data_IF_814845093555
#
_entry.id   IF_814845093555
#
_cell.length_a   1.000
_cell.length_b   1.000
_cell.length_c   1.000
_cell.angle_alpha   90.00
_cell.angle_beta   90.00
_cell.angle_gamma   90.00
#
_symmetry.space_group_name_H-M   'P 1'
#
loop_
_entity.id
_entity.type
_entity.pdbx_description
1 polymer ?
#
# COMPACT_ATOMS: atom_id res chain seq x y z
N UNK A 1 0.67 -3.11 -7.51
CA UNK A 1 -0.58 -1.71 -7.94
C UNK A 1 -0.05 -2.20 -9.52
N UNK A 2 -0.61 -1.24 -10.16
CA UNK A 2 -0.26 -1.70 -11.86
C UNK A 2 0.08 -0.08 -11.99
N UNK A 3 0.01 0.72 -11.19
CA UNK A 3 1.08 2.15 -11.46
C UNK A 3 1.25 2.72 -10.28
N UNK A 4 1.12 3.67 -9.46
CA UNK A 4 2.30 4.28 -8.48
C UNK A 4 2.15 3.66 -7.22
N UNK A 5 3.23 3.42 -6.60
CA UNK A 5 3.30 2.53 -5.54
C UNK A 5 2.26 3.14 -4.21
N UNK A 6 1.53 2.31 -3.34
CA UNK A 6 1.18 3.21 -2.88
C UNK A 6 1.71 4.00 -1.71
N UNK A 7 2.67 3.65 -1.00
CA UNK A 7 3.73 4.39 0.04
C UNK A 7 3.70 5.78 -0.68
N UNK A 8 4.25 5.59 -2.12
CA UNK A 8 4.25 6.86 -2.63
C UNK A 8 3.05 8.14 -3.52
N UNK A 9 2.13 7.34 -3.02
CA UNK A 9 0.89 7.96 -3.16
C UNK A 9 0.28 8.63 -1.81
N UNK A 10 0.93 7.95 -0.34
CA UNK A 10 1.27 9.09 0.82
C UNK A 10 1.94 10.11 0.84
N UNK A 11 3.12 9.52 0.10
CA UNK A 11 4.62 10.87 0.19
C UNK A 11 4.10 11.98 -0.80
N UNK A 12 3.39 11.89 -1.69
CA UNK A 12 2.95 12.92 -3.05
C UNK A 12 2.20 14.01 -2.26
N UNK A 13 1.05 12.75 -1.10
CA UNK A 13 -0.04 13.59 -0.97
C UNK A 13 0.36 14.24 -0.17
N UNK A 14 1.06 13.96 0.89
CA UNK A 14 2.11 15.18 2.20
C UNK A 14 2.54 16.34 1.81
N UNK A 15 3.30 16.29 0.50
CA UNK A 15 4.05 16.84 -0.18
C UNK A 15 3.12 17.96 -1.22
N UNK A 16 2.02 17.13 -1.95
CA UNK A 16 0.61 18.47 -1.89
C UNK A 16 0.14 19.36 -1.23
N UNK A 17 0.13 18.60 0.13
CA UNK A 17 -0.49 19.60 0.89
C UNK A 17 0.68 20.05 2.48
N UNK A 18 1.09 20.35 1.98
CA UNK A 18 2.68 20.48 2.71
C UNK A 18 2.85 20.17 4.25
N UNK A 19 2.79 19.10 4.82
CA UNK A 19 2.86 18.45 5.52
C UNK A 19 3.81 17.73 6.25
N UNK A 20 4.80 18.21 5.23
CA UNK A 20 6.07 17.23 5.23
C UNK A 20 6.58 16.09 5.32
N UNK A 21 7.96 15.49 5.83
CA UNK A 21 8.40 14.31 5.69
C UNK A 21 8.49 13.62 6.30
N UNK A 22 8.44 12.15 6.66
CA UNK A 22 7.99 11.23 5.54
C UNK A 22 6.72 11.53 5.64
N UNK A 23 6.15 11.06 4.62
CA UNK A 23 4.81 11.65 4.43
C UNK A 23 3.83 10.36 4.65
N UNK A 24 4.10 9.04 5.01
CA UNK A 24 3.00 8.38 5.10
C UNK A 24 2.24 8.34 6.82
N UNK A 25 3.66 8.60 7.97
CA UNK A 25 3.21 8.69 9.24
C UNK A 25 2.59 10.08 9.14
N UNK A 26 2.98 11.39 8.31
CA UNK A 26 2.38 12.77 8.13
C UNK A 26 0.94 12.72 7.76
N UNK A 27 0.63 12.63 6.50
CA UNK A 27 -1.04 12.15 6.05
C UNK A 27 -1.45 11.48 7.44
N UNK A 28 -1.11 10.20 7.82
CA UNK A 28 -1.93 9.92 8.78
C UNK A 28 -2.16 10.63 10.03
N UNK A 29 -0.77 11.20 10.63
CA UNK A 29 -0.98 12.03 11.82
C UNK A 29 -2.35 12.98 11.46
N UNK A 30 -2.23 14.12 10.44
CA UNK A 30 -3.17 14.84 10.06
C UNK A 30 -4.60 14.32 10.07
N UNK A 31 -4.81 13.48 8.91
CA UNK A 31 -5.99 13.23 8.70
C UNK A 31 -6.83 12.56 10.29
N UNK A 32 -6.14 12.22 11.30
CA UNK A 32 -6.95 12.18 12.59
C UNK A 32 -7.55 13.56 12.81
N UNK A 33 -7.29 14.79 12.45
CA UNK A 33 -7.67 15.98 12.42
C UNK A 33 -9.15 16.51 11.30
N UNK A 34 -9.14 15.98 10.78
CA UNK A 34 -9.98 16.09 9.61
C UNK A 34 -11.25 15.30 9.28
N UNK A 35 -12.10 16.40 8.52
CA UNK A 35 -13.41 14.73 8.29
C UNK A 35 -12.95 14.42 7.24
N UNK A 36 -13.64 12.74 6.95
CA UNK A 36 -13.21 11.84 5.94
C UNK A 36 -13.82 11.96 4.86
N UNK A 37 -14.96 12.42 5.42
CA UNK A 37 -15.84 12.24 4.43
C UNK A 37 -16.15 13.74 3.19
N UNK A 38 -15.44 14.65 3.67
CA UNK A 38 -15.51 16.17 3.12
C UNK A 38 -15.15 16.13 1.50
N UNK A 39 -13.93 15.50 1.21
CA UNK A 39 -13.96 15.28 -0.22
C UNK A 39 -14.04 14.35 -0.72
N UNK A 40 -14.88 14.15 -2.10
CA UNK A 40 -15.13 13.05 -2.79
C UNK A 40 -14.42 12.34 -3.71
N UNK A 41 -13.57 11.59 -3.08
CA UNK A 41 -12.09 11.10 -3.89
C UNK A 41 -12.71 10.09 -4.87
N UNK A 42 -12.45 9.61 -6.12
CA UNK A 42 -11.98 8.41 -6.80
C UNK A 42 -11.36 7.03 -5.83
N UNK A 43 -12.23 6.25 -6.40
CA UNK A 43 -11.01 5.00 -5.97
C UNK A 43 -11.24 4.01 -7.54
N UNK A 44 -10.02 3.96 -7.80
CA UNK A 44 -9.62 3.96 -8.90
C UNK A 44 -9.63 2.11 -9.40
N UNK A 45 -10.28 1.46 -9.96
CA UNK A 45 -10.16 0.40 -10.64
C UNK A 45 -10.81 -0.67 -9.19
N UNK A 46 -11.56 -0.05 -8.49
CA UNK A 46 -12.29 -1.09 -7.81
C UNK A 46 -13.16 -1.87 -7.72
N UNK A 47 -14.07 -1.17 -8.47
CA UNK A 47 -15.24 -2.54 -9.50
C UNK A 47 -14.77 -3.28 -10.93
N UNK A 48 -13.06 -3.29 -11.12
CA UNK A 48 -12.95 -4.13 -12.41
C UNK A 48 -12.30 -5.31 -11.43
N UNK A 49 -12.39 -6.70 -12.03
CA UNK A 49 -12.20 -7.78 -11.60
C UNK A 49 -10.76 -7.69 -11.26
N UNK A 50 -10.92 -8.99 -10.54
CA UNK A 50 -9.56 -9.46 -9.43
C UNK A 50 -9.11 -8.17 -8.39
N UNK A 51 -7.84 -8.45 -7.98
CA UNK A 51 -7.58 -7.97 -7.11
C UNK A 51 -5.85 -6.82 -7.40
N UNK A 52 -5.92 -6.41 -8.51
CA UNK A 52 -5.02 -5.40 -8.64
C UNK A 52 -5.97 -4.20 -7.94
N UNK A 53 -4.87 -3.12 -7.78
CA UNK A 53 -4.65 -2.00 -7.27
C UNK A 53 -4.28 -0.63 -8.20
N UNK A 54 -4.64 0.72 -7.86
CA UNK A 54 -4.33 1.33 -8.68
C UNK A 54 -4.48 2.68 -7.75
N UNK A 55 -3.10 3.55 -7.75
CA UNK A 55 -3.35 4.79 -7.44
C UNK A 55 -3.21 5.99 -8.25
N UNK A 56 -3.04 5.73 -9.16
CA UNK A 56 -1.93 7.04 -10.04
C UNK A 56 -3.47 8.56 -10.28
N UNK A 57 -4.65 7.48 -10.25
CA UNK A 57 -5.97 8.49 -10.29
C UNK A 57 -6.61 9.38 -9.14
N UNK A 58 -6.17 8.82 -8.21
CA UNK A 58 -6.29 8.94 -6.69
C UNK A 58 -5.36 10.10 -6.65
N UNK A 59 -4.04 10.06 -6.43
CA UNK A 59 -3.07 10.88 -6.62
C UNK A 59 -3.58 12.48 -7.65
N UNK A 60 -3.76 12.62 -8.81
CA UNK A 60 -3.90 13.41 -9.67
C UNK A 60 -5.67 13.86 -8.98
N UNK A 61 -6.56 12.96 -8.44
CA UNK A 61 -7.52 13.94 -7.89
C UNK A 61 -6.98 14.97 -6.57
N UNK A 62 -6.37 14.41 -5.98
CA UNK A 62 -5.46 15.46 -4.60
C UNK A 62 -5.14 16.17 -5.28
N UNK A 63 -4.22 16.33 -6.15
CA UNK A 63 -3.56 17.43 -6.64
C UNK A 63 -4.50 18.52 -6.95
N UNK A 64 -5.69 18.07 -8.04
CA UNK A 64 -6.46 18.64 -8.38
C UNK A 64 -7.53 19.49 -7.06
N UNK A 65 -8.04 19.08 -6.39
CA UNK A 65 -8.15 19.63 -4.90
C UNK A 65 -7.40 20.42 -4.03
N UNK A 66 -6.37 19.90 -3.86
CA UNK A 66 -5.18 20.70 -3.29
C UNK A 66 -5.30 21.72 -3.62
N UNK A 67 -4.81 22.09 -4.99
CA UNK A 67 -5.16 23.88 -5.93
C UNK A 67 -5.96 24.65 -5.39
N UNK A 68 -6.96 23.98 -5.00
CA UNK A 68 -8.47 25.32 -4.90
C UNK A 68 -8.36 24.93 -3.20
N UNK A 69 -7.71 25.32 -1.92
CA UNK A 69 -6.82 24.64 -1.04
C UNK A 69 -6.69 26.30 -0.67
N UNK A 70 -6.99 27.40 0.10
CA UNK A 70 -6.22 28.75 0.23
C UNK A 70 -5.69 28.84 0.95
N UNK A 71 -4.59 27.95 1.54
CA UNK A 71 -3.46 27.66 2.50
C UNK A 71 -4.19 27.48 4.19
N UNK A 72 -5.69 26.82 3.92
CA UNK A 72 -6.43 26.69 5.27
C UNK A 72 -6.25 25.04 5.83
N UNK A 73 -5.45 25.27 7.43
CA UNK A 73 -4.89 24.19 7.51
C UNK A 73 -6.32 22.97 7.98
N UNK A 74 -6.88 23.24 8.11
CA UNK A 74 -8.49 22.49 8.20
C UNK A 74 -8.42 21.74 6.94
N UNK A 75 -8.71 22.56 5.78
CA UNK A 75 -8.94 21.77 4.68
C UNK A 75 -8.10 20.96 4.06
N UNK A 76 -6.55 21.17 4.24
CA UNK A 76 -5.69 20.47 4.41
C UNK A 76 -5.98 18.78 4.90
N UNK A 77 -6.12 19.28 6.50
CA UNK A 77 -6.94 17.77 6.96
C UNK A 77 -7.66 17.20 6.41
N UNK A 78 -8.89 17.74 6.04
CA UNK A 78 -9.94 17.52 5.51
C UNK A 78 -9.30 16.24 4.51
N UNK A 79 -8.71 16.83 3.46
CA UNK A 79 -8.46 16.13 2.29
C UNK A 79 -7.77 15.09 2.60
N UNK A 80 -6.27 15.14 3.47
CA UNK A 80 -5.81 14.25 4.25
C UNK A 80 -6.21 13.29 4.70
N UNK A 81 -7.55 13.39 5.19
CA UNK A 81 -8.52 12.08 5.94
C UNK A 81 -9.74 11.32 5.04
N UNK A 82 -9.83 12.39 4.31
CA UNK A 82 -10.57 11.78 2.96
C UNK A 82 -9.85 10.88 2.18
N UNK A 83 -8.86 11.83 1.80
CA UNK A 83 -7.55 10.61 1.02
C UNK A 83 -6.80 8.89 2.19
N UNK A 84 -6.90 9.32 3.21
CA UNK A 84 -6.78 7.84 4.08
C UNK A 84 -8.23 7.18 3.67
N UNK A 85 -9.19 7.42 3.87
CA UNK A 85 -10.23 6.73 4.14
C UNK A 85 -10.95 5.97 2.36
N UNK A 86 -10.20 6.36 1.39
CA UNK A 86 -9.92 6.26 0.04
C UNK A 86 -9.68 4.86 0.16
N UNK A 87 -8.34 5.71 0.90
CA UNK A 87 -7.16 4.28 0.66
C UNK A 87 -7.77 2.72 1.26
N UNK A 88 -8.59 3.40 2.51
CA UNK A 88 -8.90 2.15 3.46
C UNK A 88 -9.75 1.51 2.73
N UNK A 89 -10.65 2.33 1.87
CA UNK A 89 -11.54 1.77 1.50
C UNK A 89 -11.45 0.64 -0.05
N UNK A 90 -10.20 1.32 -0.89
CA UNK A 90 -9.61 0.72 -1.99
C UNK A 90 -9.48 -0.55 -1.37
N UNK A 91 -8.08 -0.41 -0.20
CA UNK A 91 -7.65 -1.43 0.51
C UNK A 91 -8.62 -3.17 0.74
N UNK A 92 -9.73 -2.71 1.73
CA UNK A 92 -10.54 -3.66 1.91
C UNK A 92 -11.68 -3.46 0.92
N UNK A 93 -11.90 -3.21 0.01
CA UNK A 93 -12.16 -4.01 -1.24
C UNK A 93 -11.65 -4.88 -2.33
N UNK A 94 -10.52 -4.69 -2.30
CA UNK A 94 -9.30 -5.44 -3.46
C UNK A 94 -8.92 -6.51 -2.60
N UNK A 95 -8.39 -6.41 -0.80
CA UNK A 95 -8.35 -7.43 -0.10
C UNK A 95 -9.40 -8.63 0.30
N UNK A 96 -10.61 -7.76 0.34
CA UNK A 96 -11.26 -8.80 0.41
C UNK A 96 -12.19 -9.94 -1.47
N UNK A 97 -12.09 -9.73 -2.24
CA UNK A 97 -11.82 -10.21 -3.50
C UNK A 97 -10.60 -11.00 -3.36
N UNK A 98 -9.13 -10.52 -3.04
CA UNK A 98 -8.23 -11.64 -2.94
C UNK A 98 -8.13 -12.81 -2.03
N UNK A 99 -9.14 -12.47 -0.87
CA UNK A 99 -9.45 -13.71 0.28
C UNK A 99 -10.30 -14.53 -0.76
N UNK A 100 -11.19 -14.16 -1.86
CA UNK A 100 -12.90 -15.14 -2.04
C UNK A 100 -11.71 -15.99 -3.35
N UNK A 101 -11.06 -14.91 -3.97
CA UNK A 101 -10.13 -15.93 -5.20
C UNK A 101 -8.76 -17.03 -4.50
N UNK A 102 -8.64 -16.30 -3.35
CA UNK A 102 -7.49 -17.39 -2.55
C UNK A 102 -8.47 -18.99 -2.10
N UNK A 103 -9.92 -18.39 -1.16
CA UNK A 103 -10.93 -19.62 -0.74
C UNK A 103 -10.92 -20.37 -1.98
N UNK A 104 -11.23 -19.77 -3.20
CA UNK A 104 -11.38 -20.33 -4.48
C UNK A 104 -10.64 -21.30 -5.04
N UNK A 105 -9.30 -20.52 -5.23
CA UNK A 105 -7.86 -21.72 -5.58
C UNK A 105 -7.42 -22.60 -4.79
N UNK A 106 -7.61 -22.25 -4.04
CA UNK A 106 -6.85 -23.20 -2.71
C UNK A 106 -7.73 -24.41 -1.56
N UNK A 107 -9.30 -23.89 -1.60
CA UNK A 107 -10.19 -24.62 -1.27
C UNK A 107 -9.66 -24.47 0.30
N UNK A 108 -8.92 -23.42 1.01
CA UNK A 108 -8.70 -23.55 2.44
C UNK A 108 -9.28 -22.22 3.18
N UNK A 109 -10.30 -22.62 4.24
CA UNK A 109 -11.17 -21.45 4.60
C UNK A 109 -10.23 -20.72 5.53
N UNK A 110 -9.47 -21.64 6.52
CA UNK A 110 -8.38 -20.91 7.53
C UNK A 110 -7.08 -20.63 6.70
N UNK A 111 -6.96 -19.17 6.38
CA UNK A 111 -5.41 -19.04 6.52
C UNK A 111 -4.98 -17.93 7.51
N UNK A 112 -3.62 -17.45 6.70
CA UNK A 112 -2.70 -16.11 7.14
C UNK A 112 -2.76 -15.56 6.21
N UNK A 113 -3.09 -13.79 6.25
CA UNK A 113 -3.10 -12.97 5.84
C UNK A 113 -1.89 -11.86 6.29
N UNK A 114 -0.24 -12.11 5.59
CA UNK A 114 0.48 -11.45 6.17
C UNK A 114 0.87 -9.97 5.16
N UNK A 115 0.76 -8.96 6.00
CA UNK A 115 0.36 -7.51 6.01
C UNK A 115 2.05 -6.86 6.11
N UNK A 116 2.71 -6.59 5.06
CA UNK A 116 4.05 -6.17 5.66
C UNK A 116 4.74 -4.75 4.33
N UNK A 117 5.82 -4.18 4.73
CA UNK A 117 6.39 -3.30 4.01
C UNK A 117 6.11 -1.89 4.88
N UNK A 118 6.49 -0.68 4.20
CA UNK A 118 6.54 0.60 4.96
C UNK A 118 4.91 1.27 5.14
N UNK A 119 4.17 0.79 4.39
CA UNK A 119 2.52 1.36 5.05
C UNK A 119 2.07 0.31 5.57
N UNK A 120 2.32 -0.60 5.85
CA UNK A 120 1.81 -1.67 7.17
C UNK A 120 1.96 -0.94 8.25
N UNK A 121 2.97 -0.34 8.19
CA UNK A 121 3.16 0.91 9.43
C UNK A 121 2.02 1.73 9.84
N UNK A 122 0.80 2.08 9.02
CA UNK A 122 -0.07 2.50 9.50
C UNK A 122 -1.12 2.27 9.83
N UNK A 123 -1.68 2.93 11.65
CA UNK A 123 -2.50 1.78 12.42
C UNK A 123 -3.76 1.96 11.35
N UNK A 124 -4.56 3.04 10.86
CA UNK A 124 -5.52 3.30 10.24
C UNK A 124 -5.84 2.04 9.52
N UNK A 125 -4.76 1.41 8.50
CA UNK A 125 -4.63 0.44 7.85
C UNK A 125 -4.90 -0.84 8.38
N UNK A 126 -3.75 -0.67 9.36
CA UNK A 126 -4.14 -1.92 10.19
C UNK A 126 -5.48 -2.16 10.65
N UNK A 127 -6.09 -1.18 11.61
CA UNK A 127 -7.34 -1.32 12.05
C UNK A 127 -8.50 -1.84 10.41
N UNK A 128 -8.49 -1.48 9.65
CA UNK A 128 -9.35 -1.93 8.66
C UNK A 128 -9.31 -3.04 8.27
N UNK A 129 -7.60 -3.44 7.74
CA UNK A 129 -7.88 -5.01 7.36
C UNK A 129 -7.62 -6.09 8.65
N UNK A 130 -7.94 -5.63 9.95
CA UNK A 130 -8.30 -6.00 10.94
C UNK A 130 -9.45 -6.25 10.95
N UNK A 131 -10.21 -5.46 10.97
CA UNK A 131 -11.84 -5.21 11.08
C UNK A 131 -11.91 -6.47 9.53
N UNK A 132 -11.90 -6.74 8.88
CA UNK A 132 -12.11 -7.61 7.13
C UNK A 132 -11.78 -8.84 7.77
N UNK A 133 -10.90 -9.02 8.24
CA UNK A 133 -10.11 -10.40 8.67
C UNK A 133 -10.82 -11.07 9.85
N UNK A 134 -11.74 -10.18 10.74
CA UNK A 134 -12.98 -11.05 11.56
C UNK A 134 -14.12 -10.98 10.55
N UNK A 135 -14.50 -10.28 9.79
CA UNK A 135 -15.87 -10.85 9.19
C UNK A 135 -15.24 -11.73 8.29
N UNK A 136 -14.53 -12.00 7.38
CA UNK A 136 -14.46 -12.94 6.33
C UNK A 136 -13.42 -14.34 6.83
N UNK A 137 -13.42 -14.28 8.74
CA UNK A 137 -12.16 -15.55 9.48
C UNK A 137 -11.55 -15.62 8.60
N UNK A 138 -10.15 -14.86 9.21
CA UNK A 138 -8.91 -14.68 8.42
C UNK A 138 -8.16 -14.31 9.69
N UNK A 139 -7.25 -14.61 9.36
CA UNK A 139 -6.01 -13.97 10.46
C UNK A 139 -5.22 -13.32 9.95
N UNK A 140 -5.36 -11.70 9.85
CA UNK A 140 -4.05 -11.01 9.66
C UNK A 140 -2.77 -11.01 10.68
N UNK A 141 -1.28 -10.57 9.86
CA UNK A 141 -0.52 -10.74 10.72
C UNK A 141 0.44 -9.99 10.53
N UNK A 142 1.02 -8.61 10.91
CA UNK A 142 1.99 -7.39 10.80
C UNK A 142 3.37 -7.57 11.62
N UNK A 143 4.26 -7.24 10.41
CA UNK A 143 5.24 -6.98 11.54
C UNK A 143 5.59 -6.33 12.68
N UNK A 144 6.46 -6.48 13.33
CA UNK A 144 6.89 -5.10 14.35
C UNK A 144 7.09 -3.93 13.64
N UNK A 145 6.46 -2.44 14.51
CA UNK A 145 7.08 -1.60 13.29
C UNK A 145 8.41 -0.88 12.96
N UNK A 146 9.16 -1.68 13.66
CA UNK A 146 10.46 -1.09 13.68
C UNK A 146 11.37 -2.36 12.26
N UNK A 147 10.46 -3.34 11.77
CA UNK A 147 10.46 -3.90 10.45
C UNK A 147 9.40 -3.71 9.59
N UNK A 148 8.57 -2.55 9.44
CA UNK A 148 7.48 -2.55 8.41
C UNK A 148 9.02 -1.70 7.50
N UNK A 149 9.75 -1.09 7.67
CA UNK A 149 10.31 -0.07 7.10
C UNK A 149 11.54 -1.04 6.01
N UNK A 150 12.42 -0.43 5.52
CA UNK A 150 13.59 -1.02 4.84
C UNK A 150 14.76 -1.22 5.98
N UNK A 151 15.05 -2.75 6.57
CA UNK A 151 16.00 -2.92 7.33
C UNK A 151 16.92 -3.89 7.52
N UNK A 152 18.58 -3.85 7.66
CA UNK A 152 18.98 -5.06 7.72
C UNK A 152 19.22 -6.25 8.31
N UNK A 153 17.87 -6.51 9.17
CA UNK A 153 17.85 -7.99 9.64
C UNK A 153 16.70 -8.16 8.76
N UNK A 154 16.01 -7.81 7.53
CA UNK A 154 15.41 -8.65 6.47
C UNK A 154 16.53 -9.28 5.65
N UNK A 155 17.44 -8.53 5.26
CA UNK A 155 18.40 -8.61 3.97
C UNK A 155 19.58 -9.62 4.68
N UNK A 156 20.04 -9.73 6.01
CA UNK A 156 20.43 -10.73 6.61
C UNK A 156 19.95 -12.14 6.84
N UNK A 157 18.72 -12.32 7.55
CA UNK A 157 18.08 -13.01 7.14
C UNK A 157 17.61 -13.88 5.78
N UNK A 158 17.50 -13.19 4.78
CA UNK A 158 17.18 -13.35 3.34
C UNK A 158 19.06 -14.32 2.59
N UNK A 159 20.15 -13.78 3.44
CA UNK A 159 21.38 -13.89 2.97
C UNK A 159 21.29 -15.10 3.15
N UNK A 160 21.47 -15.11 5.04
CA UNK A 160 21.60 -16.82 5.72
C UNK A 160 20.48 -17.86 4.42
N UNK A 161 19.14 -17.68 4.24
CA UNK A 161 18.42 -18.61 3.93
C UNK A 161 18.61 -19.05 2.45
N UNK A 162 19.32 -18.00 1.52
CA UNK A 162 20.14 -18.23 0.44
C UNK A 162 21.72 -18.91 0.74
N UNK A 163 22.48 -18.58 1.98
CA UNK A 163 23.80 -19.40 1.90
C UNK A 163 23.47 -20.66 2.00
N UNK A 164 22.22 -21.01 3.06
CA UNK A 164 21.88 -22.32 3.26
C UNK A 164 21.70 -23.61 2.15
N UNK A 165 21.41 -23.30 1.68
CA UNK A 165 20.80 -23.49 -0.15
C UNK A 165 21.70 -23.12 -1.12
N UNK A 166 22.78 -23.11 -1.02
CA UNK A 166 24.35 -23.12 -1.77
C UNK A 166 23.47 -21.99 -2.93
N UNK A 167 22.61 -20.88 -3.03
CA UNK A 167 22.59 -19.74 -3.60
C UNK A 167 23.36 -18.66 -3.61
N UNK A 168 24.49 -18.89 -3.83
CA UNK A 168 25.82 -17.71 -3.68
C UNK A 168 25.61 -16.92 -5.12
N UNK A 169 25.73 -15.82 -5.28
CA UNK A 169 26.28 -15.10 -6.35
C UNK A 169 28.09 -14.57 -6.51
N UNK A 170 28.66 -14.75 -7.73
CA UNK A 170 29.75 -14.30 -7.66
C UNK A 170 29.67 -12.77 -7.72
N UNK A 171 30.85 -12.12 -7.50
CA UNK A 171 31.74 -10.86 -7.14
C UNK A 171 30.56 -10.08 -8.84
N UNK A 172 30.72 -10.59 -9.38
CA UNK A 172 30.03 -9.75 -10.65
C UNK A 172 28.84 -9.56 -10.91
N UNK A 173 28.26 -9.77 -9.32
CA UNK A 173 26.51 -9.66 -9.73
C UNK A 173 26.12 -7.79 -9.70
N UNK A 174 25.64 -7.86 -10.66
CA UNK A 174 24.86 -6.03 -10.64
C UNK A 174 23.70 -5.58 -9.75
N UNK A 175 23.59 -4.87 -9.54
CA UNK A 175 22.62 -4.47 -8.94
C UNK A 175 21.05 -4.02 -10.11
N UNK A 176 20.38 -4.20 -9.96
CA UNK A 176 18.93 -4.42 -10.82
C UNK A 176 17.87 -3.35 -10.09
N UNK A 177 17.88 -2.39 -10.83
CA UNK A 177 16.62 -1.27 -10.30
C UNK A 177 15.10 -1.85 -10.11
N UNK A 178 15.07 -2.55 -10.86
CA UNK A 178 13.58 -3.19 -11.21
C UNK A 178 14.01 -4.91 -11.18
N UNK A 179 14.35 -5.62 -9.74
CA UNK A 179 14.46 -6.95 -9.53
C UNK A 179 13.09 -7.98 -9.62
N UNK A 180 12.66 -8.66 -10.47
CA UNK A 180 11.59 -8.90 -10.71
C UNK A 180 11.64 -10.43 -9.34
N UNK A 181 10.26 -10.92 -8.61
CA UNK A 181 10.37 -10.98 -7.50
C UNK A 181 10.09 -13.11 -8.17
N UNK A 182 9.89 -13.00 -9.23
CA UNK A 182 9.62 -14.34 -9.87
C UNK A 182 10.02 -14.06 -11.34
N UNK A 183 11.25 -14.45 -11.97
CA UNK A 183 12.01 -14.29 -13.34
C UNK A 183 10.57 -15.07 -14.45
N UNK A 184 10.19 -16.10 -14.09
CA UNK A 184 8.99 -16.72 -15.23
C UNK A 184 7.74 -16.19 -14.75
N UNK A 185 7.40 -15.23 -13.75
CA UNK A 185 5.94 -14.45 -14.14
C UNK A 185 6.03 -13.74 -15.19
N UNK A 186 4.81 -13.61 -15.58
CA UNK A 186 4.24 -12.90 -16.88
C UNK A 186 4.85 -11.58 -16.44
N UNK A 187 5.49 -11.38 -17.50
CA UNK A 187 5.57 -9.52 -17.37
C UNK A 187 4.75 -8.75 -17.37
N UNK A 188 4.35 -8.15 -15.77
CA UNK A 188 3.72 -7.19 -15.74
C UNK A 188 4.13 -5.77 -16.23
N UNK A 189 3.78 -5.48 -16.86
CA UNK A 189 3.93 -3.75 -17.58
C UNK A 189 3.88 -2.93 -16.56
N UNK A 190 5.39 -1.80 -16.05
CA UNK A 190 5.20 -0.98 -15.22
C UNK A 190 4.81 0.28 -14.91
N UNK A 191 4.78 0.90 -14.05
CA UNK A 191 4.18 2.20 -14.34
C UNK A 191 4.23 3.13 -15.52
N UNK A 192 3.40 3.39 -16.42
CA UNK A 192 3.34 3.98 -17.67
C UNK A 192 3.60 3.71 -18.81
N UNK A 193 3.11 2.54 -19.15
CA UNK A 193 2.89 1.73 -19.93
C UNK A 193 1.10 1.37 -20.34
N UNK A 194 0.28 1.92 -20.84
CA UNK A 194 -1.05 1.78 -21.19
C UNK A 194 -1.09 0.09 -21.93
N UNK A 195 -1.62 -0.19 -21.03
CA UNK A 195 -2.36 -1.42 -21.60
C UNK A 195 -3.01 -1.81 -23.27
#
# INVERSE_FOLDING_TARGET
TIDDALGEAFDKTAKMLDLGYPGGPNVEKFSKLGDKRFFKLPEPIVNKAGCNLSFAGLKTAVLRESKKINGEDKLKYNLAASFQNTINKILYKKTKVAVEMFREKTKKEIFQLIVAGGVAANESIRTNLSNLSNEMNFKTIYPDLEFCGDNAAMIAWTGIKRFKKNLIDDLSISAKSRWQLDENAPYMKGPGLKL
#
